data_IF_782298824279
#
_entry.id   IF_782298824279
#
_cell.length_a   1.000
_cell.length_b   1.000
_cell.length_c   1.000
_cell.angle_alpha   90.00
_cell.angle_beta   90.00
_cell.angle_gamma   90.00
#
_symmetry.space_group_name_H-M   'P 1'
#
loop_
_entity.id
_entity.type
_entity.pdbx_description
1 polymer ?
#
# COMPACT_ATOMS: atom_id res chain seq x y z
N UNK A 1 -22.80 0.32 2.43
CA UNK A 1 -23.00 0.09 3.50
C UNK A 1 -24.48 0.34 3.63
N UNK A 2 -25.26 -0.44 3.66
CA UNK A 2 -26.31 -0.96 3.89
C UNK A 2 -27.40 -0.22 5.20
N UNK A 3 -26.78 -0.44 6.07
CA UNK A 3 -27.72 -0.37 7.41
C UNK A 3 -27.81 1.24 7.76
N UNK A 4 -28.99 1.36 8.29
CA UNK A 4 -29.84 3.21 8.44
C UNK A 4 -28.98 3.89 9.90
N UNK A 5 -28.33 2.93 10.59
CA UNK A 5 -27.44 2.93 11.88
C UNK A 5 -26.35 2.54 11.64
N UNK A 6 -25.57 3.24 12.03
CA UNK A 6 -23.81 3.35 11.92
C UNK A 6 -23.50 2.90 13.40
N UNK A 7 -24.51 2.36 14.44
CA UNK A 7 -24.52 1.63 16.04
C UNK A 7 -23.79 0.16 15.78
N UNK A 8 -22.43 -0.42 16.66
CA UNK A 8 -22.02 -1.12 16.44
C UNK A 8 -22.63 -2.58 17.38
N UNK A 9 -23.89 -2.41 16.83
CA UNK A 9 -24.60 -3.58 17.18
C UNK A 9 -23.84 -5.30 17.46
N UNK A 10 -23.17 -5.54 16.27
CA UNK A 10 -22.74 -7.28 16.18
C UNK A 10 -21.58 -6.77 17.24
N UNK A 11 -21.12 -6.05 17.74
CA UNK A 11 -19.94 -5.98 18.80
C UNK A 11 -20.34 -6.13 20.36
N UNK A 12 -21.48 -5.41 20.18
CA UNK A 12 -22.67 -5.28 21.85
C UNK A 12 -23.77 -6.57 21.53
N UNK A 13 -23.72 -7.57 21.19
CA UNK A 13 -25.04 -7.93 21.01
C UNK A 13 -25.19 -8.39 22.12
N UNK A 14 -25.03 -8.70 23.07
CA UNK A 14 -24.96 -9.48 24.58
C UNK A 14 -26.12 -8.03 25.20
N UNK A 15 -25.12 -6.47 25.13
CA UNK A 15 -25.76 -5.72 25.69
C UNK A 15 -27.21 -5.51 25.09
N UNK A 16 -27.60 -6.07 23.88
CA UNK A 16 -29.02 -6.02 23.79
C UNK A 16 -29.97 -7.03 22.94
N UNK A 17 -29.81 -7.80 23.98
CA UNK A 17 -30.13 -9.40 24.08
C UNK A 17 -30.72 -9.16 22.29
N UNK A 18 -29.64 -9.68 21.76
CA UNK A 18 -29.47 -9.97 20.28
C UNK A 18 -29.25 -11.22 19.79
N UNK A 19 -29.45 -12.36 18.65
CA UNK A 19 -29.05 -13.30 18.72
C UNK A 19 -27.92 -13.44 17.44
N UNK A 20 -26.66 -13.56 17.98
CA UNK A 20 -25.48 -13.02 17.01
C UNK A 20 -25.77 -13.82 15.71
N UNK A 21 -26.22 -15.16 15.48
CA UNK A 21 -26.92 -15.48 13.87
C UNK A 21 -27.65 -14.60 12.77
N UNK A 22 -28.44 -13.87 13.27
CA UNK A 22 -29.40 -12.60 12.59
C UNK A 22 -28.87 -11.33 12.47
N UNK A 23 -27.35 -11.02 13.30
CA UNK A 23 -26.98 -9.55 12.75
C UNK A 23 -25.71 -9.94 12.21
N UNK A 24 -25.88 -8.99 11.33
CA UNK A 24 -25.07 -8.33 10.17
C UNK A 24 -24.02 -7.53 10.87
N UNK A 25 -22.49 -7.43 10.54
CA UNK A 25 -21.91 -5.80 11.08
C UNK A 25 -22.43 -4.94 9.72
N UNK A 26 -22.56 -3.75 10.06
CA UNK A 26 -23.07 -2.30 9.92
C UNK A 26 -22.00 -1.72 8.83
N UNK A 27 -20.93 -2.51 8.65
CA UNK A 27 -19.89 -2.12 7.91
C UNK A 27 -19.46 -3.31 6.95
N UNK A 28 -18.93 -3.12 5.64
CA UNK A 28 -17.91 -4.32 4.75
C UNK A 28 -16.58 -4.15 5.18
N UNK A 29 -16.05 -5.39 5.41
CA UNK A 29 -14.53 -5.44 6.11
C UNK A 29 -14.37 -6.16 4.46
N UNK A 30 -13.01 -4.94 3.69
CA UNK A 30 -12.72 -5.41 2.74
C UNK A 30 -11.54 -6.62 2.62
N UNK A 31 -11.16 -6.44 4.37
CA UNK A 31 -9.48 -7.28 3.68
C UNK A 31 -8.30 -7.13 4.32
N UNK A 32 -7.47 -7.37 4.43
CA UNK A 32 -6.43 -7.24 4.59
C UNK A 32 -5.90 -5.92 3.88
N UNK A 33 -4.94 -5.36 4.90
CA UNK A 33 -3.96 -3.85 4.07
C UNK A 33 -2.69 -4.91 3.36
N UNK A 34 -2.51 -4.94 1.99
CA UNK A 34 -1.21 -5.26 1.35
C UNK A 34 0.13 -4.39 1.30
N UNK A 35 0.59 -4.27 2.10
CA UNK A 35 2.36 -3.59 1.32
C UNK A 35 3.20 -3.99 0.78
N UNK A 36 3.18 -3.80 -0.87
CA UNK A 36 4.52 -3.87 -1.08
C UNK A 36 6.10 -3.86 -0.75
N UNK A 37 6.98 -3.93 -1.59
CA UNK A 37 8.23 -3.88 -0.82
C UNK A 37 8.82 -2.26 -1.39
N UNK A 38 9.90 -1.67 -0.96
CA UNK A 38 10.27 0.06 -1.07
C UNK A 38 9.07 0.49 -1.01
N UNK A 39 8.35 0.96 -0.06
CA UNK A 39 6.96 1.64 0.15
C UNK A 39 7.30 2.60 1.12
N UNK A 40 7.42 3.65 0.62
CA UNK A 40 7.44 4.83 2.02
C UNK A 40 5.93 5.61 2.13
N UNK A 41 6.34 5.06 3.50
CA UNK A 41 4.57 5.56 4.33
C UNK A 41 5.12 6.93 5.18
N UNK A 42 4.76 8.07 4.77
CA UNK A 42 4.74 9.05 5.50
C UNK A 42 4.10 9.49 6.79
N UNK A 43 4.11 9.94 8.10
CA UNK A 43 4.02 10.50 8.98
C UNK A 43 2.27 10.17 9.19
N UNK A 44 1.96 9.77 10.00
CA UNK A 44 0.41 9.61 10.59
C UNK A 44 -0.21 9.51 8.89
N UNK A 45 0.21 8.84 7.81
CA UNK A 45 -0.77 8.47 7.02
C UNK A 45 -1.66 7.10 7.27
N UNK A 46 -2.96 7.33 7.06
CA UNK A 46 -3.91 6.30 7.43
C UNK A 46 -4.52 5.18 5.98
N UNK A 47 -4.41 4.17 6.03
CA UNK A 47 -4.58 3.53 5.37
C UNK A 47 -5.91 2.45 5.60
N UNK A 48 -6.98 2.56 4.33
CA UNK A 48 -8.11 1.35 4.58
C UNK A 48 -8.09 0.08 4.68
N UNK A 49 -8.84 -0.29 5.24
CA UNK A 49 -9.01 -2.43 5.29
C UNK A 49 -9.30 -2.05 3.46
N UNK A 50 -8.33 -3.35 2.91
CA UNK A 50 -8.63 -4.22 1.83
C UNK A 50 -7.44 -3.12 1.20
N UNK A 51 -7.17 -2.25 0.79
CA UNK A 51 -5.75 -1.19 0.48
C UNK A 51 -4.74 -2.00 -0.04
N UNK A 52 -4.44 -2.27 -1.54
CA UNK A 52 -3.30 -2.97 -1.59
C UNK A 52 -1.82 -1.72 -2.14
N UNK A 53 -1.19 -1.36 -1.97
CA UNK A 53 0.03 -0.94 -1.88
C UNK A 53 0.89 -1.40 -2.90
N UNK A 54 1.33 -1.16 -3.98
CA UNK A 54 1.94 -1.34 -5.09
C UNK A 54 3.60 -1.05 -4.46
N UNK A 55 4.76 -1.66 -5.15
CA UNK A 55 6.06 -1.86 -4.90
C UNK A 55 6.49 -0.93 -5.12
N UNK A 56 7.58 0.03 -4.68
CA UNK A 56 8.16 1.46 -4.07
C UNK A 56 6.92 2.49 -4.76
N UNK A 57 5.40 2.37 -3.88
CA UNK A 57 5.04 3.45 -3.41
C UNK A 57 5.20 4.23 -2.95
N UNK A 58 4.81 5.54 -2.60
CA UNK A 58 4.74 6.63 -1.74
C UNK A 58 3.85 6.87 -1.11
N UNK A 59 3.28 6.72 -0.03
CA UNK A 59 2.28 7.64 0.31
C UNK A 59 2.70 8.74 1.41
N UNK A 60 2.11 10.31 0.88
CA UNK A 60 2.38 11.16 1.76
C UNK A 60 1.68 11.26 3.48
N UNK A 61 2.67 12.69 3.79
CA UNK A 61 2.20 12.71 5.75
C UNK A 61 0.85 12.97 4.92
N UNK A 62 -0.35 12.17 6.21
CA UNK A 62 -1.68 12.90 6.57
C UNK A 62 -2.13 12.05 5.79
N UNK A 63 -1.96 11.65 4.20
CA UNK A 63 -2.89 10.91 3.99
C UNK A 63 -3.91 10.07 4.53
N UNK A 64 -5.30 10.04 3.99
CA UNK A 64 -5.99 9.05 4.26
C UNK A 64 -6.18 8.21 2.72
N UNK A 65 -5.79 7.02 2.76
CA UNK A 65 -5.70 5.94 1.85
C UNK A 65 -6.34 4.80 1.59
N UNK A 66 -7.89 5.38 -0.11
CA UNK A 66 -9.01 4.41 0.61
C UNK A 66 -8.64 3.57 -0.61
N UNK A 67 -8.27 3.53 -1.50
CA UNK A 67 -8.06 2.89 -2.63
C UNK A 67 -6.58 2.22 -3.02
N UNK A 68 -6.46 1.27 -3.87
CA UNK A 68 -4.96 1.06 -4.66
C UNK A 68 -3.92 1.97 -4.58
N UNK A 69 -2.80 1.42 -4.39
CA UNK A 69 -2.04 2.55 -4.81
C UNK A 69 -1.12 1.53 -6.03
N UNK A 70 -1.03 2.04 -6.98
CA UNK A 70 -0.14 1.61 -8.15
C UNK A 70 1.50 1.18 -8.00
N UNK A 71 2.49 0.22 -8.24
CA UNK A 71 3.92 0.75 -8.13
C UNK A 71 4.27 2.55 -8.64
N UNK A 72 5.29 2.50 -7.77
CA UNK A 72 6.00 3.41 -7.92
C UNK A 72 5.29 5.37 -8.17
N UNK A 73 3.97 5.09 -7.76
CA UNK A 73 3.07 6.27 -7.47
C UNK A 73 3.21 6.30 -6.34
N UNK A 74 3.45 8.13 -5.93
CA UNK A 74 3.18 9.23 -5.13
C UNK A 74 1.86 9.25 -5.42
N UNK A 75 1.17 8.71 -3.77
CA UNK A 75 -0.42 9.45 -3.25
C UNK A 75 -0.07 10.33 -1.94
N UNK A 76 -0.90 11.36 -2.47
CA UNK A 76 -1.13 12.25 -1.00
C UNK A 76 -2.60 12.88 -0.96
N UNK A 77 -2.82 13.45 0.50
CA UNK A 77 -4.28 14.25 0.62
C UNK A 77 -5.22 13.30 1.53
N UNK A 78 -6.32 14.46 1.41
CA UNK A 78 -7.68 13.47 2.28
C UNK A 78 -8.96 13.84 1.20
N UNK A 79 -9.57 12.20 0.81
CA UNK A 79 -9.07 11.26 0.11
C UNK A 79 -7.58 11.33 -0.55
N UNK A 80 -6.46 10.44 -0.27
CA UNK A 80 -5.44 10.20 -1.33
C UNK A 80 -5.73 10.32 -2.72
N UNK A 81 -4.80 11.01 -3.41
CA UNK A 81 -4.95 10.93 -4.62
C UNK A 81 -3.45 10.88 -5.35
N UNK A 82 -3.68 10.22 -6.82
CA UNK A 82 -1.99 10.66 -7.45
C UNK A 82 -1.79 11.88 -7.52
N UNK A 83 -0.74 12.25 -7.00
CA UNK A 83 0.37 13.32 -6.99
C UNK A 83 1.08 13.02 -8.49
N UNK A 84 1.75 12.04 -8.60
CA UNK A 84 2.84 11.91 -9.86
C UNK A 84 3.60 10.28 -9.62
N UNK A 85 3.69 9.69 -10.86
CA UNK A 85 4.57 8.77 -10.61
C UNK A 85 6.28 9.15 -10.32
N UNK A 86 6.68 8.19 -10.07
CA UNK A 86 8.33 8.57 -9.29
C UNK A 86 9.03 8.13 -10.84
N UNK A 87 8.50 7.27 -11.87
CA UNK A 87 9.25 7.05 -13.17
C UNK A 87 8.62 6.58 -14.33
N UNK A 88 8.48 7.02 -15.36
CA UNK A 88 7.80 6.64 -16.54
C UNK A 88 8.12 5.05 -16.71
N UNK A 89 6.51 4.44 -17.35
CA UNK A 89 6.06 3.26 -17.35
C UNK A 89 7.44 2.59 -17.65
N UNK A 90 7.97 2.08 -18.86
CA UNK A 90 8.98 1.65 -18.81
C UNK A 90 10.48 1.16 -17.83
N UNK A 91 10.64 2.77 -17.26
CA UNK A 91 11.74 2.04 -16.19
C UNK A 91 10.65 1.21 -14.78
N UNK A 92 9.43 1.59 -14.83
CA UNK A 92 9.06 0.73 -13.66
C UNK A 92 8.60 -0.82 -13.63
N UNK A 93 8.55 -0.68 -14.63
CA UNK A 93 8.52 -2.28 -15.64
C UNK A 93 9.76 -2.72 -14.99
N UNK A 94 10.76 -2.43 -15.28
CA UNK A 94 12.61 -2.96 -15.42
C UNK A 94 12.61 -3.26 -13.81
N UNK A 95 11.89 -1.97 -12.89
CA UNK A 95 11.97 -2.24 -11.36
C UNK A 95 11.88 -3.35 -10.80
N UNK A 96 10.01 -3.61 -11.63
CA UNK A 96 9.50 -4.76 -11.32
C UNK A 96 10.19 -6.04 -11.35
N UNK A 97 10.83 -6.40 -12.78
CA UNK A 97 11.81 -7.10 -13.15
C UNK A 97 12.51 -7.64 -12.54
N UNK A 98 13.10 -6.45 -12.01
CA UNK A 98 14.73 -6.65 -11.24
C UNK A 98 14.49 -7.22 -9.91
N UNK A 99 13.53 -6.98 -8.94
CA UNK A 99 13.10 -7.01 -8.07
C UNK A 99 14.68 -6.99 -7.06
N UNK A 100 15.01 -6.11 -7.11
CA UNK A 100 16.45 -5.73 -6.58
C UNK A 100 16.26 -6.12 -4.48
N UNK A 101 15.20 -5.93 -4.27
CA UNK A 101 14.88 -5.95 -2.98
C UNK A 101 15.17 -7.57 -2.29
N UNK A 102 14.69 -8.62 -3.40
CA UNK A 102 15.25 -9.99 -3.24
C UNK A 102 16.29 -10.43 -3.61
N UNK A 103 16.97 -9.62 -3.64
CA UNK A 103 18.65 -9.91 -4.22
C UNK A 103 19.48 -10.59 -2.81
N UNK A 104 20.56 -11.54 -2.85
CA UNK A 104 21.11 -11.19 -1.26
C UNK A 104 21.93 -10.17 -1.64
N UNK A 105 22.24 -10.55 0.23
CA UNK A 105 22.91 -8.86 1.04
C UNK A 105 24.45 -8.51 0.14
N UNK A 106 24.80 -9.18 -0.14
CA UNK A 106 26.20 -8.87 -1.25
C UNK A 106 26.25 -8.36 -2.29
N UNK A 107 25.42 -8.90 -3.12
CA UNK A 107 24.53 -8.19 -4.17
C UNK A 107 24.06 -6.73 -4.03
N UNK A 108 23.12 -6.84 -3.09
CA UNK A 108 22.70 -5.11 -2.93
C UNK A 108 23.61 -4.38 -2.41
N UNK A 109 24.53 -4.68 -1.51
CA UNK A 109 25.95 -3.61 -1.07
C UNK A 109 26.70 -3.28 -2.55
N UNK A 110 27.07 -4.48 -3.30
CA UNK A 110 27.61 -3.80 -4.74
C UNK A 110 26.77 -3.23 -5.32
N UNK A 111 25.31 -3.28 -5.20
CA UNK A 111 24.57 -2.53 -6.26
C UNK A 111 23.92 -0.73 -5.65
N UNK A 112 24.58 -1.02 -4.21
CA UNK A 112 23.90 0.51 -3.84
C UNK A 112 23.92 1.57 -4.59
N UNK A 113 25.00 2.02 -5.09
CA UNK A 113 25.83 3.19 -5.60
C UNK A 113 24.90 3.41 -7.10
N UNK A 114 24.50 2.48 -7.64
CA UNK A 114 23.57 2.17 -9.05
C UNK A 114 21.85 2.59 -8.49
N UNK A 115 21.51 1.64 -7.39
CA UNK A 115 20.19 2.29 -6.80
C UNK A 115 19.65 3.78 -6.85
N UNK A 116 20.51 3.86 -5.36
CA UNK A 116 21.16 5.33 -4.91
C UNK A 116 20.92 6.94 -6.37
N UNK A 117 21.96 6.38 -7.28
CA UNK A 117 21.72 7.16 -8.47
C UNK A 117 20.92 7.28 -9.69
N UNK A 118 19.98 5.83 -9.54
CA UNK A 118 18.82 5.57 -10.33
C UNK A 118 19.37 4.78 -11.35
N UNK A 119 20.69 4.46 -11.59
CA UNK A 119 21.54 3.22 -13.21
C UNK A 119 21.17 2.13 -13.11
N UNK A 120 19.38 2.45 -14.14
CA UNK A 120 18.94 1.23 -13.84
C UNK A 120 19.65 -0.09 -14.95
N UNK A 121 20.61 0.84 -15.69
CA UNK A 121 21.07 -0.52 -16.73
C UNK A 121 22.34 -0.62 -16.04
N UNK A 122 23.05 0.03 -15.04
CA UNK A 122 24.14 -0.87 -14.24
C UNK A 122 23.24 -1.91 -13.57
N UNK A 123 22.33 -1.66 -12.86
CA UNK A 123 21.37 -2.82 -12.11
C UNK A 123 20.92 -4.01 -12.91
N UNK A 124 20.53 -3.85 -13.92
CA UNK A 124 20.41 -4.39 -15.31
C UNK A 124 21.17 -5.91 -15.61
N UNK A 125 22.57 -5.19 -15.68
CA UNK A 125 23.99 -5.98 -15.63
C UNK A 125 24.66 -6.55 -14.30
N UNK A 126 23.93 -5.81 -13.52
CA UNK A 126 24.61 -6.71 -11.92
C UNK A 126 24.70 -8.38 -11.67
N UNK A 127 25.25 -9.01 -11.68
CA UNK A 127 25.58 -10.21 -11.77
C UNK A 127 25.59 -10.61 -9.79
#
# INVERSE_FOLDING_TARGET
MRSLSNYTFPIFFDEWDLDAKNIRDAWDNKGDIVIGNDVWIGYEAVILSGVKIGDGAVIGARAVVTKDVPPYTVVGGVPAKTIRKRFDDATVEKLLALRWWGWDKEKIKRSISAIQSGNIAALECAK
#
